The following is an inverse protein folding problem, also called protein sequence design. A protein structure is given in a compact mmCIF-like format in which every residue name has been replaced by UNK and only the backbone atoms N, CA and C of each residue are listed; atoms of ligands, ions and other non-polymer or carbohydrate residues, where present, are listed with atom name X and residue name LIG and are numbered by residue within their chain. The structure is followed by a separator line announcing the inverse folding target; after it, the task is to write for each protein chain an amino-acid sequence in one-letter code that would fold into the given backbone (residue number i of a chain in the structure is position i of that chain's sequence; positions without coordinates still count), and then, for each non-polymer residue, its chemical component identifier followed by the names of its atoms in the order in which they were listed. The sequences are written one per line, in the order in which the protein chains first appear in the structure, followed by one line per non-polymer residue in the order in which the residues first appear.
data_IF_417789055293
#
_entry.id   IF_417789055293
#
_cell.length_a   1.000
_cell.length_b   1.000
_cell.length_c   1.000
_cell.angle_alpha   90.00
_cell.angle_beta   90.00
_cell.angle_gamma   90.00
#
_symmetry.space_group_name_H-M   'P 1'
#
loop_
_entity.id
_entity.type
_entity.pdbx_description
1 polymer ?
#
# COMPACT_ATOMS: atom_id res chain seq x y z
N UNK A 1 -38.79 -9.91 31.18
CA UNK A 1 -37.62 -8.40 31.26
C UNK A 1 -36.05 -9.29 31.15
N UNK A 2 -35.64 -10.24 31.30
CA UNK A 2 -34.73 -10.98 31.23
C UNK A 2 -34.07 -11.13 29.81
N UNK A 3 -34.87 -11.42 28.82
CA UNK A 3 -34.91 -11.70 27.15
C UNK A 3 -34.78 -10.67 26.53
N UNK A 4 -35.07 -9.35 26.98
CA UNK A 4 -34.52 -8.40 26.13
C UNK A 4 -33.25 -8.01 26.36
N UNK A 5 -32.24 -8.38 27.43
CA UNK A 5 -31.19 -7.68 27.71
C UNK A 5 -30.00 -8.86 27.21
N UNK A 6 -30.30 -9.63 27.18
CA UNK A 6 -29.63 -11.00 26.45
C UNK A 6 -29.39 -10.61 25.09
N UNK A 7 -30.41 -10.46 23.98
CA UNK A 7 -30.90 -9.96 23.06
C UNK A 7 -29.84 -8.84 22.84
N UNK A 8 -29.76 -7.70 23.36
CA UNK A 8 -28.91 -6.92 22.88
C UNK A 8 -27.61 -6.46 23.62
N UNK A 9 -26.98 -7.91 23.37
CA UNK A 9 -25.54 -8.16 23.83
C UNK A 9 -24.98 -8.75 23.24
N UNK A 10 -25.94 -9.89 22.30
CA UNK A 10 -25.45 -10.30 21.09
C UNK A 10 -24.63 -9.73 19.87
N UNK A 11 -25.33 -8.85 19.30
CA UNK A 11 -24.74 -7.84 18.08
C UNK A 11 -23.17 -7.65 18.81
N UNK A 12 -23.33 -7.08 20.02
CA UNK A 12 -22.45 -6.16 20.10
C UNK A 12 -20.70 -7.83 20.52
N UNK A 13 -20.97 -8.71 21.16
CA UNK A 13 -20.41 -9.89 21.28
C UNK A 13 -19.70 -10.83 19.57
N UNK A 14 -20.86 -10.34 18.59
CA UNK A 14 -20.42 -11.01 17.42
C UNK A 14 -19.40 -10.02 16.68
N UNK A 15 -19.54 -8.57 16.98
CA UNK A 15 -18.46 -7.82 16.37
C UNK A 15 -17.38 -7.91 16.67
N UNK A 16 -17.00 -8.00 18.55
CA UNK A 16 -15.80 -8.00 19.01
C UNK A 16 -14.92 -9.06 18.86
N UNK A 17 -15.68 -10.56 17.96
CA UNK A 17 -15.16 -11.95 18.20
C UNK A 17 -14.78 -11.72 16.26
N UNK A 18 -15.33 -11.13 15.50
CA UNK A 18 -15.06 -10.22 13.67
C UNK A 18 -14.18 -9.83 14.05
N UNK A 19 -13.55 -8.57 14.62
CA UNK A 19 -12.77 -8.10 14.75
C UNK A 19 -11.24 -8.40 15.26
N UNK A 20 -11.24 -9.77 16.04
CA UNK A 20 -10.08 -10.57 16.70
C UNK A 20 -9.52 -11.30 15.42
N UNK A 21 -10.57 -12.01 14.67
CA UNK A 21 -10.51 -12.74 13.32
C UNK A 21 -9.51 -12.23 12.39
N UNK A 22 -10.49 -10.71 12.03
CA UNK A 22 -9.60 -9.96 10.97
C UNK A 22 -8.20 -10.03 11.44
N UNK A 23 -7.82 -9.24 12.61
CA UNK A 23 -6.49 -8.64 12.74
C UNK A 23 -5.58 -9.99 13.01
N UNK A 24 -5.81 -11.20 13.60
CA UNK A 24 -5.40 -12.60 13.18
C UNK A 24 -4.61 -13.30 11.10
N UNK A 25 -5.67 -12.62 10.88
CA UNK A 25 -5.81 -12.99 9.43
C UNK A 25 -4.32 -12.20 8.21
N UNK A 26 -4.53 -10.81 9.15
CA UNK A 26 -3.92 -9.67 8.12
C UNK A 26 -2.09 -9.49 8.85
N UNK A 27 -1.88 -10.31 10.19
CA UNK A 27 -0.52 -9.85 10.50
C UNK A 27 0.22 -11.23 9.91
N UNK A 28 0.23 -10.54 8.10
CA UNK A 28 1.34 -11.46 7.20
C UNK A 28 2.84 -10.37 6.70
N UNK A 29 3.61 -11.08 6.01
CA UNK A 29 4.69 -10.34 5.90
C UNK A 29 4.78 -10.22 4.30
N UNK A 30 5.33 -9.24 3.91
CA UNK A 30 5.87 -9.30 2.26
C UNK A 30 7.11 -8.31 1.88
N UNK A 31 7.42 -8.16 1.15
CA UNK A 31 9.04 -7.29 0.23
C UNK A 31 8.07 -5.97 -0.13
N UNK A 32 6.88 -6.32 -0.64
CA UNK A 32 5.92 -5.40 -1.47
C UNK A 32 4.61 -5.00 -1.01
N UNK A 33 3.84 -3.84 -1.09
CA UNK A 33 2.97 -3.46 -0.83
C UNK A 33 2.24 -2.37 -1.67
N UNK A 34 0.97 -2.35 -1.84
CA UNK A 34 0.02 -1.53 -2.78
C UNK A 34 -0.57 -0.56 -2.05
N UNK A 35 -0.97 0.53 -1.51
CA UNK A 35 -1.08 1.26 -0.94
C UNK A 35 -2.46 2.18 -1.30
N UNK A 36 -3.57 2.37 -1.11
CA UNK A 36 -4.01 3.77 -1.62
C UNK A 36 -5.05 4.47 -0.29
N UNK A 37 -4.97 5.82 -0.73
CA UNK A 37 -5.21 6.96 0.18
C UNK A 37 -6.56 7.40 -0.43
N UNK A 38 -7.72 7.27 0.21
CA UNK A 38 -8.66 7.91 -0.28
C UNK A 38 -8.76 9.37 0.40
N UNK A 39 -9.31 10.30 -0.55
CA UNK A 39 -9.22 11.85 -0.32
C UNK A 39 -7.84 12.30 0.75
N UNK A 40 -6.82 11.85 0.17
CA UNK A 40 -5.17 12.63 0.88
C UNK A 40 -5.32 14.05 1.76
N UNK A 41 -5.87 14.86 0.15
CA UNK A 41 -5.40 15.99 0.96
C UNK A 41 -6.53 16.31 2.39
N UNK A 42 -7.66 15.87 2.34
CA UNK A 42 -8.45 16.23 3.44
C UNK A 42 -7.82 15.28 4.96
N UNK A 43 -6.78 14.52 4.65
CA UNK A 43 -6.34 13.64 5.61
C UNK A 43 -4.86 14.55 5.95
N UNK A 44 -4.18 15.38 4.87
CA UNK A 44 -2.55 15.68 5.60
C UNK A 44 -1.88 14.75 4.59
N UNK A 45 -2.32 14.06 3.43
CA UNK A 45 -1.91 12.78 2.99
C UNK A 45 -1.29 13.54 1.51
N UNK A 46 -0.12 14.45 1.66
CA UNK A 46 0.56 14.62 0.92
C UNK A 46 1.61 13.54 -0.08
N UNK A 47 2.05 13.73 -0.93
CA UNK A 47 3.18 13.18 -1.45
C UNK A 47 4.19 13.07 -0.73
N UNK A 48 4.77 14.37 -0.39
CA UNK A 48 5.70 14.73 0.67
C UNK A 48 6.22 13.73 1.94
N UNK A 49 4.68 13.90 2.05
CA UNK A 49 4.54 13.38 3.81
C UNK A 49 4.30 11.92 3.91
N UNK A 50 3.91 11.32 2.88
CA UNK A 50 3.86 10.29 2.56
C UNK A 50 5.31 9.60 2.35
N UNK A 51 6.05 10.23 1.74
CA UNK A 51 7.15 10.30 1.69
C UNK A 51 8.12 9.93 2.81
N UNK A 52 8.20 11.19 3.75
CA UNK A 52 8.43 11.51 5.26
C UNK A 52 8.08 10.39 5.64
N UNK A 53 6.97 9.98 5.98
CA UNK A 53 6.80 8.64 7.08
C UNK A 53 6.88 7.45 6.49
N UNK A 54 7.12 7.09 5.54
CA UNK A 54 7.60 5.87 4.58
C UNK A 54 9.26 5.36 5.22
N UNK A 55 10.10 6.90 4.50
CA UNK A 55 11.42 7.31 4.74
C UNK A 55 12.04 7.10 6.37
N UNK A 56 11.03 7.48 7.07
CA UNK A 56 11.39 7.83 8.48
C UNK A 56 11.06 6.70 9.94
N UNK A 57 10.36 5.51 9.14
CA UNK A 57 9.27 4.20 9.69
C UNK A 57 10.16 2.94 9.08
N UNK A 58 10.77 2.88 8.14
CA UNK A 58 11.04 1.90 7.18
C UNK A 58 12.35 1.86 6.50
N UNK A 59 13.43 1.03 7.69
CA UNK A 59 14.39 1.45 7.55
C UNK A 59 15.05 0.76 6.31
N UNK A 60 14.65 -0.78 6.18
CA UNK A 60 14.98 -1.44 4.78
C UNK A 60 13.86 -0.72 3.53
N UNK A 61 13.56 0.54 3.28
CA UNK A 61 12.83 0.76 2.03
C UNK A 61 13.97 1.14 0.96
N UNK A 62 13.57 0.20 -0.21
CA UNK A 62 14.43 0.47 -1.43
C UNK A 62 13.93 1.49 -2.17
N UNK A 63 12.57 1.42 -2.54
CA UNK A 63 11.80 1.89 -3.54
C UNK A 63 10.47 2.21 -3.30
N UNK A 64 10.26 3.53 -3.52
CA UNK A 64 8.20 4.01 -3.81
C UNK A 64 8.20 5.09 -4.80
N UNK A 65 7.10 4.56 -5.32
CA UNK A 65 6.39 5.40 -6.32
C UNK A 65 5.24 5.36 -6.02
N UNK A 66 4.52 6.97 -6.61
CA UNK A 66 3.18 7.48 -6.30
C UNK A 66 2.23 8.30 -7.29
N UNK A 67 1.13 7.66 -7.20
CA UNK A 67 0.73 8.76 -8.08
C UNK A 67 -1.02 9.03 -8.06
N UNK A 68 -1.47 9.88 -8.65
CA UNK A 68 -2.96 10.43 -8.10
C UNK A 68 -4.15 9.94 -9.27
N UNK A 69 -5.35 9.68 -8.67
CA UNK A 69 -6.35 9.05 -9.41
C UNK A 69 -7.66 10.13 -9.04
N UNK A 70 -8.50 10.29 -10.32
CA UNK A 70 -9.57 10.88 -9.70
C UNK A 70 -10.65 9.83 -10.38
N UNK A 71 -11.39 8.99 -9.68
CA UNK A 71 -12.49 8.30 -9.81
C UNK A 71 -13.42 8.27 -9.07
N UNK A 72 -14.34 7.51 -8.47
CA UNK A 72 -15.15 8.01 -7.52
C UNK A 72 -15.06 8.98 -6.63
N UNK A 73 -13.76 8.44 -5.97
CA UNK A 73 -13.22 10.18 -5.19
C UNK A 73 -11.68 10.10 -5.80
N UNK A 74 -11.04 11.41 -5.70
CA UNK A 74 -9.74 11.26 -5.66
C UNK A 74 -9.13 10.54 -4.82
N UNK A 75 -8.18 9.91 -5.12
CA UNK A 75 -7.05 8.87 -4.31
C UNK A 75 -5.75 9.06 -4.69
N UNK A 76 -4.74 9.01 -3.88
CA UNK A 76 -3.40 8.64 -4.41
C UNK A 76 -2.73 6.69 -4.23
N UNK A 77 -2.47 6.38 -5.40
CA UNK A 77 -1.45 5.12 -5.26
C UNK A 77 -0.66 4.71 -5.19
N UNK A 78 0.11 4.34 -3.82
CA UNK A 78 1.59 4.01 -3.92
C UNK A 78 1.84 2.54 -3.78
N UNK A 79 3.37 2.56 -4.71
CA UNK A 79 3.98 0.88 -4.38
C UNK A 79 5.13 1.28 -3.44
N UNK A 80 5.37 0.38 -2.93
CA UNK A 80 6.75 0.17 -1.76
C UNK A 80 7.16 -1.02 -2.04
N UNK A 81 9.01 -1.12 -2.17
CA UNK A 81 9.52 -2.30 -2.16
C UNK A 81 10.31 -2.36 -1.02
N UNK A 82 10.70 -2.80 -0.02
CA UNK A 82 11.70 -3.10 0.95
C UNK A 82 12.51 -3.88 0.47
N UNK A 83 14.02 -3.95 1.26
CA UNK A 83 15.26 -4.99 1.16
C UNK A 83 14.87 -5.99 2.09
N UNK A 84 14.05 -6.26 3.00
CA UNK A 84 13.30 -7.24 4.05
C UNK A 84 11.43 -7.46 3.97
N UNK A 85 11.26 -8.36 4.38
CA UNK A 85 9.88 -8.72 4.96
C UNK A 85 9.53 -7.42 5.42
N UNK A 86 8.33 -6.79 5.49
CA UNK A 86 7.69 -6.18 6.49
C UNK A 86 6.44 -6.80 6.73
N UNK A 87 6.11 -6.38 8.11
CA UNK A 87 4.53 -7.33 8.56
C UNK A 87 3.63 -6.21 8.06
N UNK A 88 2.46 -6.71 7.61
CA UNK A 88 1.13 -5.54 7.23
C UNK A 88 0.90 -4.89 8.28
N UNK A 89 0.71 -5.56 9.62
CA UNK A 89 0.89 -4.38 10.65
C UNK A 89 1.64 -3.39 11.09
N UNK A 90 2.71 -3.49 10.53
CA UNK A 90 3.42 -2.44 10.84
C UNK A 90 3.38 -1.38 9.46
N UNK A 91 2.75 -1.57 8.47
CA UNK A 91 2.23 -0.83 7.44
C UNK A 91 1.32 0.03 7.87
N UNK A 92 0.21 -0.86 7.70
CA UNK A 92 -1.32 -0.47 9.08
C UNK A 92 -0.97 0.54 9.97
N UNK A 93 -0.03 0.25 10.99
CA UNK A 93 0.03 0.98 11.90
C UNK A 93 0.44 2.59 11.59
N UNK A 94 1.33 2.57 10.13
CA UNK A 94 1.83 4.37 10.10
C UNK A 94 0.80 4.58 8.88
N UNK A 95 -0.21 3.80 8.14
CA UNK A 95 -1.08 4.30 7.04
C UNK A 95 -2.35 3.53 7.83
N UNK A 96 -2.47 3.84 8.61
CA UNK A 96 -4.30 3.57 9.34
C UNK A 96 -5.29 3.67 8.38
N UNK A 97 -5.57 4.57 7.59
CA UNK A 97 -6.16 5.20 6.95
C UNK A 97 -6.14 4.36 5.36
N UNK A 98 -5.17 4.28 5.37
CA UNK A 98 -4.94 3.65 3.49
C UNK A 98 -5.31 2.19 3.48
N UNK A 99 -6.00 1.82 2.34
CA UNK A 99 -5.99 0.44 1.56
C UNK A 99 -5.01 -0.53 1.70
N UNK A 100 -4.64 -1.61 1.88
CA UNK A 100 -3.16 -1.87 1.84
C UNK A 100 -3.02 -3.53 0.94
N UNK A 101 -2.60 -3.91 0.33
CA UNK A 101 -2.37 -5.20 -0.26
C UNK A 101 -1.07 -5.77 -0.29
N UNK A 102 -0.83 -6.60 -0.52
CA UNK A 102 0.44 -7.46 -0.57
C UNK A 102 0.28 -7.36 -2.10
N UNK A 103 1.30 -6.96 -2.86
CA UNK A 103 1.51 -6.95 -4.40
C UNK A 103 1.68 -8.26 -4.47
N UNK A 104 1.16 -8.86 -5.98
CA UNK A 104 1.27 -9.50 -6.39
C UNK A 104 1.93 -9.65 -8.15
N UNK A 105 2.94 -10.38 -8.61
CA UNK A 105 3.32 -9.97 -10.07
C UNK A 105 5.10 -9.32 -9.73
N UNK A 106 5.63 -8.29 -10.67
CA UNK A 106 6.85 -8.29 -10.61
C UNK A 106 6.48 -6.73 -10.32
N UNK A 107 7.89 -5.97 -9.94
CA UNK A 107 8.50 -4.88 -9.73
C UNK A 107 7.86 -4.01 -11.14
N UNK A 108 7.99 -4.13 -12.37
CA UNK A 108 7.50 -3.69 -13.46
C UNK A 108 6.12 -3.45 -13.65
N UNK A 109 5.40 -4.44 -13.09
CA UNK A 109 3.87 -4.71 -13.29
C UNK A 109 3.43 -3.88 -12.21
N UNK A 110 3.88 -4.24 -11.54
CA UNK A 110 3.29 -3.03 -10.10
C UNK A 110 3.57 -1.05 -10.22
N UNK A 111 4.89 -1.32 -10.67
CA UNK A 111 5.35 0.49 -11.16
C UNK A 111 4.51 0.59 -12.86
N UNK A 112 4.07 -0.37 -13.22
CA UNK A 112 2.83 0.56 -15.03
C UNK A 112 1.86 0.43 -14.29
N UNK A 113 1.44 -0.51 -13.06
CA UNK A 113 0.03 -0.05 -12.49
C UNK A 113 -0.37 1.22 -11.99
N UNK A 114 0.41 1.95 -10.99
CA UNK A 114 0.91 3.26 -10.36
C UNK A 114 0.99 4.07 -11.51
N UNK A 115 1.57 4.23 -12.76
CA UNK A 115 1.96 4.88 -13.96
C UNK A 115 0.97 4.68 -14.77
N UNK A 116 0.60 3.38 -15.44
CA UNK A 116 -0.73 3.59 -16.29
C UNK A 116 0.37 3.37 -17.31
N UNK A 117 1.30 2.65 -17.46
CA UNK A 117 2.00 2.29 -18.38
C UNK A 117 1.84 0.93 -19.08
N UNK A 118 2.64 0.69 -19.98
CA UNK A 118 2.55 -0.86 -20.45
C UNK A 118 1.45 -1.11 -20.76
N UNK A 119 1.21 -2.64 -20.18
CA UNK A 119 -0.50 -3.04 -20.74
C UNK A 119 -1.70 -2.21 -20.24
N UNK A 120 -1.27 -0.97 -19.62
CA UNK A 120 -2.57 -0.36 -19.14
C UNK A 120 -2.45 1.37 -19.57
N UNK A 121 -1.53 1.09 -20.62
CA UNK A 121 -1.74 2.41 -21.87
C UNK A 121 -3.18 2.17 -22.72
N UNK A 122 -3.72 1.07 -23.05
CA UNK A 122 -4.58 1.00 -23.85
C UNK A 122 -6.14 1.00 -23.18
N UNK A 123 -5.88 0.64 -21.82
CA UNK A 123 -6.77 0.68 -21.31
C UNK A 123 -7.67 1.99 -21.06
N UNK A 124 -8.64 2.61 -21.69
CA UNK A 124 -9.37 3.93 -21.57
C UNK A 124 -9.89 3.98 -20.08
N UNK A 125 -10.35 3.07 -19.58
CA UNK A 125 -11.38 2.95 -18.22
C UNK A 125 -9.61 3.97 -16.91
N UNK A 126 -8.63 3.10 -17.31
CA UNK A 126 -7.55 3.45 -16.06
C UNK A 126 -6.82 4.87 -16.88
N UNK A 127 -6.91 5.25 -17.96
CA UNK A 127 -6.12 6.40 -18.98
C UNK A 127 -7.11 7.33 -18.14
N UNK A 128 -8.35 7.13 -18.31
CA UNK A 128 -10.01 8.89 -17.59
C UNK A 128 -9.39 8.83 -16.53
N UNK A 129 -8.78 8.05 -15.84
CA UNK A 129 -8.74 7.92 -14.05
C UNK A 129 -7.38 8.87 -13.86
N UNK A 130 -6.44 8.67 -14.47
CA UNK A 130 -4.82 9.16 -14.41
C UNK A 130 -4.96 10.76 -14.79
N UNK A 131 -4.43 11.56 -13.68
CA UNK A 131 -3.94 12.75 -13.18
C UNK A 131 -2.71 12.96 -14.13
N UNK A 132 -2.21 13.88 -15.43
CA UNK A 132 -0.91 13.98 -15.27
C UNK A 132 -0.40 14.25 -15.13
N UNK A 133 0.90 14.34 -14.37
CA UNK A 133 2.00 14.91 -13.56
C UNK A 133 2.18 14.76 -12.20
N UNK A 134 1.26 13.75 -12.00
CA UNK A 134 1.59 13.76 -10.19
C UNK A 134 2.12 12.09 -9.70
N UNK A 135 3.00 11.27 -10.99
CA UNK A 135 3.39 10.68 -10.28
C UNK A 135 4.88 10.71 -9.97
N UNK A 136 5.19 10.55 -9.02
CA UNK A 136 6.68 10.59 -8.17
C UNK A 136 7.15 9.16 -7.76
N UNK A 137 8.75 9.30 -7.80
CA UNK A 137 9.48 8.04 -7.17
C UNK A 137 10.15 8.45 -6.45
N UNK A 138 10.65 7.86 -5.73
CA UNK A 138 12.00 7.87 -4.85
C UNK A 138 13.05 6.46 -4.99
N UNK A 139 14.40 6.62 -4.78
CA UNK A 139 14.68 5.07 -5.30
C UNK A 139 15.12 4.90 -5.68
N UNK A 140 15.96 3.69 -6.46
CA UNK A 140 16.32 2.41 -7.60
C UNK A 140 14.89 1.72 -7.65
N UNK A 141 14.69 1.85 -8.41
CA UNK A 141 13.32 0.87 -8.83
C UNK A 141 13.98 -1.04 -8.85
N UNK A 142 13.70 -1.83 -8.44
CA UNK A 142 14.41 -3.32 -8.30
C UNK A 142 14.09 -3.74 -9.49
N UNK A 143 15.08 -4.37 -10.43
CA UNK A 143 15.03 -5.18 -11.78
C UNK A 143 13.99 -6.53 -11.13
N UNK A 144 13.19 -6.76 -12.21
CA UNK A 144 12.13 -8.00 -12.01
C UNK A 144 13.31 -9.41 -12.00
N UNK A 145 13.59 -9.79 -10.35
CA UNK A 145 14.34 -10.84 -10.61
C UNK A 145 13.35 -12.07 -9.67
N UNK A 146 13.25 -13.16 -10.64
CA UNK A 146 12.66 -14.31 -10.13
C UNK A 146 12.94 -14.72 -9.20
N UNK A 147 13.27 -14.73 -8.00
CA UNK A 147 13.57 -15.47 -6.66
C UNK A 147 14.38 -15.03 -6.18
N UNK A 148 15.35 -14.35 -6.74
CA UNK A 148 16.91 -14.22 -5.83
C UNK A 148 16.92 -12.78 -4.91
N UNK A 149 16.59 -13.46 -3.43
CA UNK A 149 17.22 -12.65 -2.44
C UNK A 149 18.47 -11.59 -1.87
N UNK A 150 19.33 -12.50 -2.77
CA UNK A 150 20.58 -11.35 -2.93
C UNK A 150 20.57 -9.87 -3.64
N UNK A 151 19.86 -10.06 -4.80
CA UNK A 151 19.56 -8.82 -5.72
C UNK A 151 19.00 -7.70 -4.44
N UNK A 152 17.72 -8.09 -3.87
CA UNK A 152 17.56 -6.62 -3.17
C UNK A 152 18.36 -6.31 -2.09
N UNK A 153 19.38 -7.10 -1.41
CA UNK A 153 20.62 -6.64 -0.36
C UNK A 153 21.09 -5.74 -1.22
N UNK A 154 21.65 -6.29 -2.27
CA UNK A 154 22.47 -5.23 -2.79
C UNK A 154 22.36 -3.71 -3.81
N UNK A 155 20.84 -3.66 -3.97
CA UNK A 155 20.30 -2.61 -4.15
C UNK A 155 20.08 -1.30 -3.16
N UNK A 156 19.37 -2.40 -1.61
CA UNK A 156 19.46 -1.58 -0.66
C UNK A 156 20.47 -1.05 -0.11
N UNK A 157 21.65 -1.42 -0.36
CA UNK A 157 22.93 -0.84 -0.26
C UNK A 157 23.11 0.18 -1.33
N UNK A 158 23.31 -0.11 -2.29
CA UNK A 158 23.42 1.19 -3.45
C UNK A 158 22.55 2.33 -2.74
N UNK A 159 21.48 2.07 -2.58
CA UNK A 159 20.14 3.53 -2.27
C UNK A 159 20.70 4.30 -1.33
N UNK A 160 21.41 3.64 -0.20
CA UNK A 160 22.01 4.19 1.29
C UNK A 160 23.56 4.96 1.01
#
# INVERSE_FOLDING_TARGET
MHSLYLQALQPVYKAAHNEQEEIKIKDTQSFMYQLTINAPEEKGWTHEHILEVMRGNFKTLVYICMADEQGSCYHTHIFVVFASRVRFSMVKRYFEEAHIEKCKGSVSDNVNYVKKTGKWETDETKQEKKIEGTFEEYGAQPPDSKGKRSDMSELYQMVL
#
